data_IF_853014721722
#
_entry.id   IF_853014721722
#
_cell.length_a   1.000
_cell.length_b   1.000
_cell.length_c   1.000
_cell.angle_alpha   90.00
_cell.angle_beta   90.00
_cell.angle_gamma   90.00
#
_symmetry.space_group_name_H-M   'P 1'
#
loop_
_entity.id
_entity.type
_entity.pdbx_description
1 polymer ?
#
# COMPACT_ATOMS: atom_id res chain seq x y z
N UNK A 1 -29.84 -11.75 2.55
CA UNK A 1 -28.31 -11.91 2.65
C UNK A 1 -27.84 -12.30 1.62
N UNK A 2 -28.54 -13.34 0.58
CA UNK A 2 -28.13 -13.98 -0.82
C UNK A 2 -27.87 -12.84 -1.77
N UNK A 3 -29.59 -11.93 -2.01
CA UNK A 3 -29.62 -11.08 -2.94
C UNK A 3 -28.36 -9.95 -2.62
N UNK A 4 -27.88 -9.63 -1.61
CA UNK A 4 -27.25 -8.67 -1.86
C UNK A 4 -25.85 -9.13 -1.80
N UNK A 5 -25.51 -10.01 -1.49
CA UNK A 5 -24.17 -10.30 -1.57
C UNK A 5 -23.68 -10.80 -3.13
N UNK A 6 -25.18 -11.67 -4.05
CA UNK A 6 -24.76 -11.57 -5.68
C UNK A 6 -25.07 -10.04 -6.14
N UNK A 7 -25.84 -9.05 -5.34
CA UNK A 7 -26.05 -7.64 -6.48
C UNK A 7 -24.35 -6.80 -5.76
N UNK A 8 -23.72 -7.08 -4.80
CA UNK A 8 -22.40 -6.35 -4.52
C UNK A 8 -21.13 -7.45 -4.25
N UNK A 9 -21.27 -8.35 -4.37
CA UNK A 9 -20.06 -9.42 -4.10
C UNK A 9 -19.20 -9.12 -4.65
N UNK A 10 -19.27 -8.65 -6.18
CA UNK A 10 -17.90 -7.98 -6.94
C UNK A 10 -17.04 -7.42 -6.21
N UNK A 11 -17.95 -6.07 -5.90
CA UNK A 11 -17.79 -4.67 -5.15
C UNK A 11 -17.41 -4.63 -4.00
N UNK A 12 -17.85 -5.73 -2.97
CA UNK A 12 -17.08 -5.89 -1.61
C UNK A 12 -15.74 -6.87 -2.09
N UNK A 13 -15.18 -8.19 -2.99
CA UNK A 13 -14.52 -8.73 -2.72
C UNK A 13 -12.86 -8.11 -3.42
N UNK A 14 -13.66 -6.55 -4.56
CA UNK A 14 -12.93 -5.54 -5.01
C UNK A 14 -12.33 -4.97 -3.86
N UNK A 15 -12.79 -4.22 -2.89
CA UNK A 15 -12.42 -3.06 -1.80
C UNK A 15 -12.06 -4.49 -0.83
N UNK A 16 -12.30 -5.39 -0.46
CA UNK A 16 -10.98 -6.36 0.12
C UNK A 16 -10.04 -6.01 -0.21
N UNK A 17 -9.44 -6.61 -1.67
CA UNK A 17 -8.29 -6.62 -2.10
C UNK A 17 -7.29 -5.26 -2.08
N UNK A 18 -8.01 -4.36 -2.42
CA UNK A 18 -7.33 -3.01 -2.19
C UNK A 18 -7.15 -2.66 -0.96
N UNK A 19 -8.41 -2.84 -0.08
CA UNK A 19 -7.59 -2.74 1.20
C UNK A 19 -6.18 -3.37 1.63
N UNK A 20 -6.48 -4.85 1.09
CA UNK A 20 -5.33 -6.03 1.89
C UNK A 20 -3.76 -5.22 0.80
N UNK A 21 -4.18 -5.25 -0.30
CA UNK A 21 -3.09 -4.76 -0.93
C UNK A 21 -2.35 -2.62 -0.63
N UNK A 22 -3.32 -2.08 -0.37
CA UNK A 22 -2.46 -1.13 0.47
C UNK A 22 -2.07 -1.39 1.92
N UNK A 23 -2.34 -2.20 2.67
CA UNK A 23 -2.08 -2.35 4.62
C UNK A 23 -0.79 -3.00 4.05
N UNK A 24 -0.30 -3.90 2.94
CA UNK A 24 1.03 -4.29 2.25
C UNK A 24 1.91 -3.70 1.78
N UNK A 25 1.17 -2.27 1.47
CA UNK A 25 2.30 -1.58 0.87
C UNK A 25 2.40 -0.58 1.21
N UNK A 26 1.60 -0.23 2.32
CA UNK A 26 1.87 0.86 3.46
C UNK A 26 2.87 1.42 4.22
N UNK A 27 3.59 0.14 4.13
CA UNK A 27 5.14 0.20 5.07
C UNK A 27 6.27 0.61 3.94
N UNK A 28 6.07 1.03 2.32
CA UNK A 28 6.78 1.08 1.63
C UNK A 28 6.03 2.62 1.20
N UNK A 29 4.88 3.53 1.22
CA UNK A 29 4.43 4.20 1.08
C UNK A 29 5.64 5.41 1.00
N UNK A 30 6.30 5.25 2.16
CA UNK A 30 7.07 6.76 2.74
C UNK A 30 8.39 6.90 1.93
N UNK A 31 9.12 5.50 1.21
CA UNK A 31 9.90 5.68 0.63
C UNK A 31 9.67 5.53 -0.89
N UNK A 32 8.47 5.42 -1.20
CA UNK A 32 7.99 5.36 -2.95
C UNK A 32 8.23 7.00 -3.48
N UNK A 33 7.47 7.91 -2.61
CA UNK A 33 7.51 9.66 -3.08
C UNK A 33 8.74 10.00 -2.43
N UNK A 34 10.06 9.68 -1.80
CA UNK A 34 11.13 9.96 -1.58
C UNK A 34 11.83 10.94 -2.24
N UNK A 35 12.48 11.95 -2.26
CA UNK A 35 13.40 12.80 -2.79
C UNK A 35 14.89 12.09 -3.20
N UNK A 36 15.92 12.07 -3.86
CA UNK A 36 16.78 11.63 -4.20
C UNK A 36 17.70 11.91 -2.75
N UNK A 37 18.33 10.73 -1.85
CA UNK A 37 18.69 10.36 -0.93
C UNK A 37 20.03 12.26 -0.86
N UNK A 38 19.62 12.61 0.20
CA UNK A 38 20.77 14.20 0.51
C UNK A 38 22.19 13.48 0.84
N UNK A 39 22.85 13.96 -0.39
CA UNK A 39 24.51 13.99 -0.76
C UNK A 39 24.90 13.56 1.37
N UNK A 40 24.43 14.43 2.14
CA UNK A 40 25.04 14.21 3.32
C UNK A 40 24.51 13.03 4.17
N UNK A 41 23.60 12.24 3.79
CA UNK A 41 23.49 11.02 4.37
C UNK A 41 24.30 10.47 4.21
N UNK A 42 24.93 10.15 3.31
CA UNK A 42 26.03 8.82 2.81
C UNK A 42 26.94 8.75 4.05
N UNK A 43 27.14 9.54 4.62
CA UNK A 43 28.04 9.84 5.70
C UNK A 43 27.14 9.31 6.98
N UNK A 44 26.33 8.66 7.20
CA UNK A 44 25.56 8.36 7.93
C UNK A 44 25.82 6.74 7.40
N UNK A 45 25.58 6.40 6.68
CA UNK A 45 26.17 4.97 6.29
C UNK A 45 27.27 3.93 6.81
N UNK A 46 26.94 2.87 7.27
CA UNK A 46 27.67 2.14 7.57
C UNK A 46 28.96 1.28 7.56
N UNK A 47 28.21 0.81 5.78
CA UNK A 47 29.20 0.35 4.71
C UNK A 47 29.79 1.19 3.60
#
# INVERSE_FOLDING_TARGET
>A
MKKFVQKYGTVLTALALMVTAHSASTCCYYVLHQPELPKGAKALRKF
#
